data_IF_267883095732
#
_entry.id   IF_267883095732
#
_cell.length_a   1.000
_cell.length_b   1.000
_cell.length_c   1.000
_cell.angle_alpha   90.00
_cell.angle_beta   90.00
_cell.angle_gamma   90.00
#
_symmetry.space_group_name_H-M   'P 1'
#
loop_
_entity.id
_entity.type
_entity.pdbx_description
1 polymer ?
#
# COMPACT_ATOMS: atom_id res chain seq x y z
N UNK A 1 0.11 6.71 27.73
CA UNK A 1 0.60 7.38 26.21
C UNK A 1 1.86 7.96 27.18
N UNK A 2 2.35 8.74 28.46
CA UNK A 2 3.53 9.46 29.02
C UNK A 2 4.85 8.42 29.06
N UNK A 3 4.76 7.32 28.85
CA UNK A 3 5.05 6.22 28.83
C UNK A 3 6.12 5.98 27.10
N UNK A 4 5.54 5.87 26.46
CA UNK A 4 5.62 5.76 24.64
C UNK A 4 5.65 6.72 23.77
N UNK A 5 5.07 7.92 24.54
CA UNK A 5 5.52 9.85 23.55
C UNK A 5 6.79 9.92 24.25
N UNK A 6 7.27 9.69 25.22
CA UNK A 6 8.54 9.85 26.26
C UNK A 6 9.70 9.54 25.38
N UNK A 7 9.94 8.77 24.55
CA UNK A 7 11.53 8.47 23.43
C UNK A 7 10.93 9.51 22.08
N UNK A 8 9.81 9.57 22.05
CA UNK A 8 9.45 10.60 20.76
C UNK A 8 9.77 11.71 21.23
N UNK A 9 9.04 12.55 22.13
CA UNK A 9 9.43 13.84 22.71
C UNK A 9 11.09 13.84 23.54
N UNK A 10 11.69 12.78 23.74
CA UNK A 10 13.01 12.65 24.19
C UNK A 10 14.04 13.36 22.93
N UNK A 11 13.70 12.52 21.64
CA UNK A 11 14.16 12.32 20.58
C UNK A 11 13.70 13.95 20.16
N UNK A 12 13.13 14.53 20.32
CA UNK A 12 12.33 15.88 19.56
C UNK A 12 12.94 16.91 20.73
N UNK A 13 13.29 16.83 21.42
CA UNK A 13 13.88 17.89 22.29
C UNK A 13 16.08 17.67 22.06
N UNK A 14 16.52 16.83 21.44
CA UNK A 14 17.34 16.42 21.30
C UNK A 14 17.95 17.31 19.77
N UNK A 15 16.94 17.17 19.15
CA UNK A 15 17.12 17.51 17.38
C UNK A 15 17.20 18.74 17.54
N UNK A 16 16.15 19.75 18.51
CA UNK A 16 16.11 21.07 18.61
C UNK A 16 17.45 21.47 18.93
N UNK A 17 18.36 20.74 20.03
CA UNK A 17 19.11 21.27 20.62
C UNK A 17 20.63 21.37 19.64
N UNK A 18 20.74 20.52 18.39
CA UNK A 18 21.50 20.76 18.02
C UNK A 18 22.08 22.18 17.25
N UNK A 19 22.00 23.16 17.60
CA UNK A 19 22.19 24.66 16.81
C UNK A 19 23.01 25.02 17.71
N UNK A 20 23.41 24.91 18.20
CA UNK A 20 24.53 25.68 19.18
C UNK A 20 25.71 24.61 19.50
N UNK A 21 26.47 24.00 19.13
CA UNK A 21 28.11 23.81 19.31
C UNK A 21 29.36 23.89 18.41
N UNK A 22 30.50 25.17 18.95
CA UNK A 22 31.31 25.58 18.03
C UNK A 22 32.05 24.83 17.09
N UNK A 23 32.95 24.86 15.97
CA UNK A 23 33.98 24.57 15.33
C UNK A 23 35.38 23.37 16.16
N UNK A 24 35.02 22.32 15.88
CA UNK A 24 36.21 21.66 16.39
C UNK A 24 37.24 21.22 15.19
N UNK A 25 38.08 21.36 15.10
CA UNK A 25 39.36 21.24 14.07
C UNK A 25 39.83 19.26 14.11
N UNK A 26 39.95 18.68 12.88
CA UNK A 26 40.18 17.56 12.72
C UNK A 26 41.93 16.91 13.19
N UNK A 27 41.76 16.16 14.21
CA UNK A 27 43.30 15.04 14.33
C UNK A 27 43.05 13.80 13.83
N UNK A 28 44.32 13.57 13.64
CA UNK A 28 44.59 12.59 12.73
C UNK A 28 44.61 11.01 14.01
N UNK A 29 44.39 9.87 13.69
CA UNK A 29 45.16 8.62 13.65
C UNK A 29 45.87 8.05 15.40
N UNK A 30 45.53 6.91 15.28
CA UNK A 30 45.94 6.01 15.81
C UNK A 30 45.60 4.27 15.70
N UNK A 31 46.08 3.64 15.52
CA UNK A 31 46.08 2.41 15.29
C UNK A 31 47.01 1.49 16.91
N UNK A 32 46.17 0.41 17.17
CA UNK A 32 46.76 -0.70 17.33
C UNK A 32 45.66 -1.61 18.12
N UNK A 33 46.07 -3.19 18.28
CA UNK A 33 45.81 -4.30 18.11
C UNK A 33 45.32 -4.53 19.81
N UNK A 34 44.79 -5.42 20.20
CA UNK A 34 44.86 -6.90 20.61
C UNK A 34 43.50 -7.56 21.14
N UNK A 35 44.35 -8.87 20.92
CA UNK A 35 43.13 -9.85 21.24
C UNK A 35 42.44 -10.52 22.37
N UNK A 36 42.11 -11.34 22.69
CA UNK A 36 41.51 -12.42 23.84
C UNK A 36 40.19 -13.36 23.93
N UNK A 37 41.06 -14.73 23.48
CA UNK A 37 39.88 -15.34 23.10
C UNK A 37 39.34 -16.05 24.27
N UNK A 38 38.18 -16.68 24.37
CA UNK A 38 37.67 -17.69 25.50
C UNK A 38 36.61 -18.43 25.70
N UNK A 39 36.84 -19.52 24.76
CA UNK A 39 35.76 -20.84 24.90
C UNK A 39 35.65 -21.29 26.46
N UNK A 40 34.12 -21.74 25.53
CA UNK A 40 33.35 -22.71 26.88
C UNK A 40 32.15 -23.19 25.93
N UNK A 41 32.44 -24.72 25.38
CA UNK A 41 31.28 -25.57 25.11
C UNK A 41 30.45 -26.04 26.39
N UNK A 42 29.68 -25.97 26.45
CA UNK A 42 28.59 -27.31 26.99
C UNK A 42 28.08 -27.98 25.71
N UNK A 43 27.77 -29.51 25.76
CA UNK A 43 26.53 -30.20 25.11
C UNK A 43 25.52 -30.57 26.18
N UNK A 44 24.31 -30.55 25.91
CA UNK A 44 23.75 -32.22 25.46
C UNK A 44 22.17 -32.24 25.37
N UNK A 45 21.17 -32.04 24.23
CA UNK A 45 20.21 -32.93 24.21
C UNK A 45 18.91 -32.33 23.76
N UNK A 46 18.17 -32.71 23.07
CA UNK A 46 16.76 -32.12 22.30
C UNK A 46 15.53 -32.35 22.84
N UNK A 47 14.44 -31.13 22.58
CA UNK A 47 13.41 -31.50 22.66
C UNK A 47 12.90 -30.91 21.44
N UNK A 48 12.01 -31.78 20.51
CA UNK A 48 11.25 -31.81 19.83
C UNK A 48 9.71 -30.45 19.97
N UNK A 49 9.72 -29.63 19.28
CA UNK A 49 8.56 -28.46 19.37
C UNK A 49 8.77 -27.50 18.33
N UNK A 50 7.74 -28.14 16.94
CA UNK A 50 7.58 -27.60 15.89
C UNK A 50 6.51 -26.35 16.13
N UNK A 51 7.30 -25.26 16.12
CA UNK A 51 6.24 -23.92 16.16
C UNK A 51 6.85 -23.31 15.33
N UNK A 52 6.65 -23.56 13.67
CA UNK A 52 7.18 -22.79 12.51
C UNK A 52 5.94 -21.32 12.35
N UNK A 53 6.97 -20.38 13.31
CA UNK A 53 6.57 -18.66 12.78
C UNK A 53 7.23 -18.24 11.63
N UNK A 54 6.39 -18.24 10.86
CA UNK A 54 6.52 -17.64 9.14
C UNK A 54 6.96 -16.67 9.46
N UNK A 55 7.95 -15.89 9.58
CA UNK A 55 8.87 -14.81 9.55
C UNK A 55 9.04 -14.15 8.21
N UNK A 56 7.92 -13.06 8.23
CA UNK A 56 7.72 -12.42 6.94
C UNK A 56 9.00 -11.59 6.71
N UNK A 57 9.73 -11.91 5.64
CA UNK A 57 10.67 -11.02 4.88
C UNK A 57 10.49 -9.32 4.74
N UNK A 58 11.22 -8.62 5.65
CA UNK A 58 10.81 -7.11 5.90
C UNK A 58 10.68 -6.61 3.97
N UNK A 59 10.18 -6.02 3.71
CA UNK A 59 9.33 -5.46 2.39
C UNK A 59 10.00 -3.91 2.48
N UNK A 60 10.96 -3.89 1.59
CA UNK A 60 12.31 -2.87 0.79
C UNK A 60 11.47 -2.47 -0.51
N UNK A 61 11.26 -0.98 -0.31
CA UNK A 61 10.91 -0.83 -1.98
C UNK A 61 12.34 -0.02 -2.25
N UNK A 62 12.50 -0.24 -3.38
CA UNK A 62 13.57 0.48 -4.37
C UNK A 62 13.05 1.23 -5.08
N UNK A 63 13.80 2.77 -5.09
CA UNK A 63 13.15 3.83 -5.98
C UNK A 63 14.23 3.86 -7.00
N UNK A 64 13.63 3.57 -7.92
CA UNK A 64 14.16 3.74 -9.43
C UNK A 64 13.52 4.92 -10.16
N UNK A 65 14.48 5.90 -10.43
CA UNK A 65 14.05 6.86 -11.58
C UNK A 65 14.00 6.33 -13.05
N UNK A 66 12.97 6.24 -13.40
CA UNK A 66 12.92 6.10 -14.80
C UNK A 66 12.89 7.77 -15.93
N UNK A 67 13.37 7.80 -16.78
CA UNK A 67 13.14 9.20 -17.52
C UNK A 67 12.09 9.33 -18.36
N UNK A 68 11.54 10.46 -17.86
CA UNK A 68 10.12 11.11 -18.62
C UNK A 68 10.47 11.40 -20.47
N UNK A 69 9.45 11.21 -21.09
CA UNK A 69 9.66 11.93 -22.25
C UNK A 69 8.54 12.77 -22.60
N UNK A 70 8.51 13.77 -22.29
CA UNK A 70 7.50 15.02 -22.52
C UNK A 70 6.77 14.49 -24.08
N UNK A 71 5.64 14.43 -24.46
CA UNK A 71 5.07 14.44 -25.45
C UNK A 71 3.59 14.75 -25.10
N UNK A 72 2.93 16.17 -25.41
CA UNK A 72 2.18 16.78 -24.96
C UNK A 72 1.26 16.61 -26.22
N UNK A 73 -0.12 16.55 -25.87
CA UNK A 73 -1.44 17.19 -26.33
C UNK A 73 -2.58 17.80 -25.28
N UNK A 74 -2.99 19.27 -25.81
CA UNK A 74 -3.83 20.17 -25.01
C UNK A 74 -5.14 20.00 -25.26
N UNK A 75 -5.89 19.64 -24.11
CA UNK A 75 -7.47 20.33 -24.49
C UNK A 75 -7.64 20.87 -22.60
N UNK A 76 -8.36 22.14 -23.52
CA UNK A 76 -8.23 23.47 -22.47
C UNK A 76 -8.87 22.84 -20.69
N UNK A 77 -8.10 23.88 -19.70
CA UNK A 77 -8.80 24.42 -18.67
C UNK A 77 -8.65 23.10 -17.76
N UNK A 78 -8.78 22.16 -17.81
CA UNK A 78 -8.88 20.83 -17.06
C UNK A 78 -7.63 20.36 -16.61
N UNK A 79 -7.61 19.73 -14.91
CA UNK A 79 -6.42 19.12 -14.73
C UNK A 79 -5.96 18.26 -15.32
N UNK A 80 -4.66 17.83 -16.31
CA UNK A 80 -3.76 16.69 -17.01
C UNK A 80 -4.02 15.52 -16.51
N UNK A 81 -4.87 14.95 -17.22
CA UNK A 81 -4.78 13.45 -16.89
C UNK A 81 -3.51 13.10 -17.11
N UNK A 82 -2.91 12.24 -16.15
CA UNK A 82 -0.95 12.25 -16.71
C UNK A 82 -1.68 10.56 -17.90
N UNK A 83 -0.62 10.58 -18.59
CA UNK A 83 -0.62 9.11 -19.70
C UNK A 83 0.47 8.01 -18.52
N UNK A 84 -0.02 7.08 -18.08
CA UNK A 84 0.71 6.24 -17.35
C UNK A 84 1.28 5.07 -18.33
N UNK A 85 2.67 4.82 -18.66
CA UNK A 85 3.17 3.99 -18.85
C UNK A 85 3.22 2.39 -18.71
N UNK A 86 2.68 1.71 -18.77
CA UNK A 86 3.56 0.35 -18.22
C UNK A 86 4.77 0.04 -18.71
N UNK A 87 5.56 -0.19 -17.60
CA UNK A 87 6.50 -1.41 -17.79
C UNK A 87 6.37 -2.61 -18.83
N UNK A 88 7.14 -3.19 -19.46
CA UNK A 88 7.38 -4.47 -20.23
C UNK A 88 6.46 -5.37 -19.13
N UNK A 89 7.01 -5.87 -17.80
CA UNK A 89 6.25 -6.67 -16.81
C UNK A 89 4.56 -6.11 -16.53
N UNK A 90 4.47 -5.25 -16.62
CA UNK A 90 3.44 -4.79 -16.03
C UNK A 90 2.26 -4.76 -17.30
N UNK A 91 2.83 -4.57 -18.03
CA UNK A 91 1.86 -4.84 -19.52
C UNK A 91 1.59 -6.29 -19.81
N UNK A 92 2.70 -7.46 -19.43
CA UNK A 92 2.28 -8.63 -19.82
C UNK A 92 1.04 -9.23 -18.31
N UNK A 93 1.72 -8.53 -17.15
CA UNK A 93 0.79 -9.25 -16.05
C UNK A 93 -0.20 -8.31 -16.80
N UNK A 94 -1.14 -7.19 -16.76
CA UNK A 94 -1.83 -6.59 -17.64
C UNK A 94 -2.97 -7.71 -18.56
N UNK A 95 -2.39 -7.94 -19.26
CA UNK A 95 -2.77 -8.73 -20.54
C UNK A 95 -3.34 -10.24 -19.38
N UNK A 96 -2.36 -10.89 -18.99
CA UNK A 96 -2.62 -12.27 -18.24
C UNK A 96 -4.47 -11.65 -17.37
N UNK A 97 -4.52 -10.85 -16.83
CA UNK A 97 -5.59 -9.67 -15.97
C UNK A 97 -6.57 -10.46 -16.75
N UNK A 98 -6.64 -9.54 -17.82
CA UNK A 98 -7.92 -9.03 -18.96
C UNK A 98 -8.03 -10.80 -19.53
N UNK A 99 -6.60 -11.70 -20.04
CA UNK A 99 -7.60 -12.92 -20.62
C UNK A 99 -7.93 -13.49 -19.42
N UNK A 100 -7.77 -13.74 -18.35
CA UNK A 100 -8.53 -14.22 -17.12
C UNK A 100 -10.01 -13.62 -17.52
N UNK A 101 -10.20 -12.29 -17.54
CA UNK A 101 -11.65 -11.65 -17.82
C UNK A 101 -12.23 -12.62 -18.38
N UNK A 102 -11.86 -12.26 -19.82
CA UNK A 102 -12.25 -13.05 -21.37
C UNK A 102 -12.39 -14.45 -20.78
N UNK A 103 -11.81 -15.17 -20.18
CA UNK A 103 -12.14 -16.66 -19.78
C UNK A 103 -13.39 -16.90 -19.05
N UNK A 104 -13.29 -16.08 -17.72
CA UNK A 104 -14.57 -15.91 -16.92
C UNK A 104 -16.18 -15.72 -18.18
N UNK A 105 -15.49 -15.24 -18.80
CA UNK A 105 -16.90 -14.46 -19.69
C UNK A 105 -17.39 -15.84 -20.15
N UNK A 106 -16.30 -16.22 -21.10
CA UNK A 106 -17.01 -17.30 -22.10
C UNK A 106 -17.17 -18.40 -20.81
N UNK A 107 -16.52 -19.11 -19.93
CA UNK A 107 -17.34 -19.84 -19.00
C UNK A 107 -18.68 -19.96 -18.49
N UNK A 108 -19.21 -18.43 -18.38
CA UNK A 108 -20.19 -18.07 -17.38
C UNK A 108 -21.22 -17.89 -18.81
N UNK A 109 -20.60 -18.03 -20.05
CA UNK A 109 -21.67 -17.81 -21.33
C UNK A 109 -22.40 -15.99 -21.16
N UNK A 110 -21.89 -15.29 -20.48
CA UNK A 110 -22.18 -13.58 -20.22
C UNK A 110 -21.86 -13.15 -21.63
N UNK A 111 -23.01 -12.00 -21.97
CA UNK A 111 -22.86 -11.55 -23.18
C UNK A 111 -21.34 -10.67 -23.38
N UNK A 112 -20.68 -10.82 -24.95
CA UNK A 112 -19.40 -9.75 -24.65
C UNK A 112 -19.68 -8.57 -24.66
N UNK A 113 -20.64 -7.82 -24.44
CA UNK A 113 -21.16 -6.52 -24.19
C UNK A 113 -21.88 -6.36 -22.94
N UNK A 114 -21.93 -7.20 -22.05
CA UNK A 114 -22.46 -7.25 -20.62
C UNK A 114 -22.20 -8.27 -19.65
N UNK A 115 -20.79 -7.76 -19.27
CA UNK A 115 -20.15 -8.20 -17.75
C UNK A 115 -19.70 -7.63 -17.23
N UNK A 116 -20.01 -6.83 -16.49
CA UNK A 116 -19.61 -5.66 -15.56
C UNK A 116 -18.02 -5.54 -14.84
N UNK A 117 -17.73 -6.88 -14.96
CA UNK A 117 -16.29 -7.19 -14.53
C UNK A 117 -15.15 -6.15 -14.60
N UNK A 118 -14.93 -5.32 -14.33
CA UNK A 118 -13.47 -3.89 -14.50
C UNK A 118 -12.55 -4.37 -13.59
N UNK A 119 -11.34 -4.66 -13.59
CA UNK A 119 -10.28 -4.53 -13.59
C UNK A 119 -9.77 -3.29 -13.45
N UNK A 120 -9.08 -2.71 -11.97
CA UNK A 120 -8.33 -1.50 -12.28
C UNK A 120 -7.13 -2.03 -11.01
N UNK A 121 -5.95 -1.14 -11.23
CA UNK A 121 -4.47 -1.00 -10.26
C UNK A 121 -4.80 0.03 -9.55
N UNK A 122 -5.04 0.22 -7.99
CA UNK A 122 -5.25 0.87 -7.22
C UNK A 122 -4.15 1.25 -6.65
N UNK A 123 -4.95 2.82 -5.72
CA UNK A 123 -4.03 2.73 -4.54
C UNK A 123 -2.48 3.57 -4.71
N UNK A 124 -1.59 3.17 -4.20
CA UNK A 124 0.01 3.23 -3.93
C UNK A 124 0.48 2.73 -5.28
N UNK A 125 0.21 2.32 -5.91
CA UNK A 125 0.70 1.83 -7.42
C UNK A 125 0.47 2.93 -8.41
N UNK A 126 -0.85 3.38 -8.43
CA UNK A 126 -1.18 4.76 -9.44
C UNK A 126 -0.45 5.90 -9.26
N UNK A 127 -0.43 6.40 -7.33
CA UNK A 127 0.29 7.57 -7.29
C UNK A 127 1.55 7.47 -7.51
N UNK A 128 2.39 6.58 -7.12
CA UNK A 128 4.03 6.27 -7.00
C UNK A 128 4.45 5.97 -9.17
N UNK A 129 3.33 5.40 -9.45
CA UNK A 129 3.84 5.37 -11.00
C UNK A 129 3.34 6.83 -11.34
N UNK A 130 2.07 7.79 -11.33
CA UNK A 130 2.16 9.20 -11.81
C UNK A 130 3.08 9.60 -11.81
N UNK A 131 4.08 9.76 -10.32
CA UNK A 131 5.39 9.88 -9.51
C UNK A 131 6.65 9.56 -10.43
N UNK A 132 6.26 8.52 -11.60
CA UNK A 132 7.62 8.41 -12.31
C UNK A 132 8.71 7.15 -11.43
N UNK A 133 7.51 6.36 -10.26
CA UNK A 133 8.41 5.59 -9.22
C UNK A 133 7.62 4.25 -9.27
N UNK A 134 8.69 3.17 -9.75
CA UNK A 134 7.76 1.73 -9.58
C UNK A 134 7.27 1.10 -8.85
N UNK A 135 6.67 0.44 -8.47
CA UNK A 135 6.41 -0.19 -7.19
C UNK A 135 5.82 -1.85 -7.57
N UNK A 136 6.53 -2.51 -6.85
CA UNK A 136 6.55 -3.93 -7.14
C UNK A 136 5.43 -4.66 -6.05
N UNK A 137 4.77 -4.00 -5.16
CA UNK A 137 3.21 -4.02 -4.49
C UNK A 137 2.16 -3.61 -5.44
N UNK A 138 1.12 -4.28 -6.49
CA UNK A 138 0.16 -3.46 -6.76
C UNK A 138 -1.09 -4.66 -6.15
N UNK A 139 -1.84 -3.38 -5.76
CA UNK A 139 -3.30 -3.76 -5.68
C UNK A 139 -4.44 -3.87 -6.99
N UNK A 140 -4.79 -5.11 -6.74
CA UNK A 140 -5.80 -5.24 -8.29
C UNK A 140 -7.26 -5.10 -7.57
N UNK A 141 -8.14 -3.85 -7.77
CA UNK A 141 -9.26 -3.69 -7.52
C UNK A 141 -10.53 -4.42 -8.71
N UNK A 142 -11.07 -5.50 -8.16
CA UNK A 142 -12.66 -6.37 -9.07
C UNK A 142 -13.46 -5.83 -8.18
N UNK A 143 -14.34 -5.26 -9.65
CA UNK A 143 -16.12 -4.49 -9.33
C UNK A 143 -17.28 -5.62 -9.01
N UNK A 144 -16.78 -6.88 -9.70
CA UNK A 144 -18.04 -7.70 -9.59
C UNK A 144 -17.93 -9.22 -8.48
N UNK A 145 -16.84 -9.46 -8.14
CA UNK A 145 -16.66 -10.72 -7.37
C UNK A 145 -15.23 -10.57 -6.53
N UNK A 146 -15.09 -11.06 -5.73
CA UNK A 146 -14.03 -11.60 -4.80
C UNK A 146 -12.63 -12.05 -5.34
N UNK A 147 -11.96 -11.30 -4.50
CA UNK A 147 -10.42 -11.23 -4.93
C UNK A 147 -9.98 -13.28 -4.91
N UNK A 148 -10.54 -13.81 -4.12
CA UNK A 148 -10.32 -15.42 -4.43
C UNK A 148 -11.16 -16.18 -5.17
N UNK A 149 -12.53 -15.62 -6.02
CA UNK A 149 -12.90 -16.45 -6.84
C UNK A 149 -11.85 -16.06 -8.37
N UNK A 150 -11.61 -14.49 -8.46
CA UNK A 150 -10.88 -14.40 -9.31
C UNK A 150 -10.00 -15.54 -9.59
N UNK A 151 -9.03 -15.03 -8.05
CA UNK A 151 -7.79 -16.01 -8.43
C UNK A 151 -8.03 -17.21 -8.41
N UNK A 152 -9.16 -17.96 -8.38
CA UNK A 152 -9.38 -19.51 -8.72
C UNK A 152 -9.82 -19.58 -10.12
N UNK A 153 -10.23 -18.45 -11.27
CA UNK A 153 -10.71 -18.61 -11.89
C UNK A 153 -8.92 -17.70 -13.09
N UNK A 154 -8.27 -17.45 -12.48
CA UNK A 154 -6.69 -16.97 -13.08
C UNK A 154 -5.97 -18.51 -12.59
N UNK A 155 -6.05 -19.39 -11.39
CA UNK A 155 -5.28 -20.15 -11.97
C UNK A 155 -5.68 -21.78 -12.50
N UNK A 156 -7.40 -21.93 -12.82
CA UNK A 156 -7.77 -22.51 -13.96
C UNK A 156 -7.45 -22.03 -15.47
N UNK A 157 -7.28 -20.51 -15.59
CA UNK A 157 -6.73 -19.96 -17.07
C UNK A 157 -5.14 -21.00 -17.00
N UNK A 158 -4.39 -20.46 -16.11
CA UNK A 158 -3.28 -21.27 -16.31
C UNK A 158 -3.12 -22.72 -16.47
N UNK A 159 -4.04 -22.98 -15.58
CA UNK A 159 -4.00 -24.55 -15.52
C UNK A 159 -3.82 -25.17 -16.86
N UNK A 160 -4.63 -24.20 -17.82
CA UNK A 160 -4.65 -24.82 -19.61
C UNK A 160 -3.55 -25.10 -20.50
N UNK A 161 -2.23 -25.71 -20.61
CA UNK A 161 -1.22 -25.52 -20.85
C UNK A 161 -0.65 -24.74 -22.07
N UNK A 162 -2.19 -24.71 -23.09
CA UNK A 162 -1.76 -23.77 -24.16
C UNK A 162 -1.56 -22.17 -23.71
N UNK A 163 -2.64 -21.95 -22.80
CA UNK A 163 -2.12 -20.83 -21.96
C UNK A 163 -1.10 -19.88 -21.52
N UNK A 164 -0.21 -21.12 -20.22
CA UNK A 164 0.60 -20.73 -19.50
C UNK A 164 1.87 -20.57 -20.78
N UNK A 165 2.08 -21.46 -21.67
CA UNK A 165 2.79 -21.03 -22.49
C UNK A 165 3.19 -19.89 -23.59
N UNK A 166 2.25 -18.94 -23.95
CA UNK A 166 2.15 -18.04 -24.01
C UNK A 166 2.40 -17.02 -22.96
N UNK A 167 2.94 -17.12 -21.93
CA UNK A 167 3.20 -16.73 -20.76
C UNK A 167 4.47 -16.57 -21.10
N UNK A 168 4.88 -18.16 -20.87
CA UNK A 168 6.73 -18.82 -21.00
C UNK A 168 7.43 -18.33 -21.93
N UNK A 169 6.90 -18.06 -23.48
CA UNK A 169 7.49 -18.05 -24.55
C UNK A 169 8.27 -16.45 -24.07
N UNK A 170 7.55 -15.46 -23.21
CA UNK A 170 8.03 -13.87 -22.86
C UNK A 170 8.61 -13.67 -21.64
N UNK A 171 9.09 -14.92 -20.82
CA UNK A 171 9.66 -14.92 -19.31
C UNK A 171 10.26 -16.31 -19.20
N UNK A 172 11.26 -16.03 -18.75
CA UNK A 172 11.96 -17.38 -17.52
C UNK A 172 10.73 -18.48 -16.65
N UNK A 173 10.99 -19.82 -16.79
CA UNK A 173 10.02 -20.57 -16.12
C UNK A 173 9.70 -20.36 -14.72
N UNK A 174 10.82 -19.48 -14.15
CA UNK A 174 10.91 -18.95 -12.66
C UNK A 174 9.70 -17.91 -12.05
N UNK A 175 9.78 -17.35 -12.76
CA UNK A 175 8.84 -15.88 -12.89
C UNK A 175 6.94 -16.24 -12.82
N UNK A 176 6.62 -17.36 -13.42
CA UNK A 176 5.75 -18.08 -13.34
C UNK A 176 4.73 -18.94 -11.99
N UNK A 177 6.23 -19.27 -11.66
CA UNK A 177 6.55 -20.31 -10.55
C UNK A 177 5.71 -19.92 -8.97
N UNK A 178 5.80 -18.59 -8.96
CA UNK A 178 5.40 -17.99 -8.05
C UNK A 178 3.70 -17.62 -7.68
N UNK A 179 3.32 -17.94 -9.02
CA UNK A 179 1.66 -17.57 -9.19
C UNK A 179 1.08 -19.41 -8.69
N UNK A 180 1.67 -20.27 -9.96
CA UNK A 180 1.44 -21.63 -9.77
C UNK A 180 1.24 -21.77 -7.81
N UNK A 181 2.49 -21.79 -7.98
CA UNK A 181 2.70 -22.13 -5.93
C UNK A 181 1.93 -21.21 -5.07
N UNK A 182 1.70 -19.86 -5.43
CA UNK A 182 0.59 -19.16 -4.41
C UNK A 182 -0.52 -19.50 -4.84
N UNK A 183 -1.19 -19.72 -5.89
CA UNK A 183 -2.80 -20.27 -6.43
C UNK A 183 -2.79 -21.76 -5.35
N UNK A 184 -1.62 -22.83 -5.64
CA UNK A 184 -1.61 -23.83 -5.07
C UNK A 184 -2.00 -24.09 -3.51
N UNK A 185 -1.27 -22.69 -2.79
CA UNK A 185 -1.64 -22.57 -0.72
C UNK A 185 -3.24 -21.55 -0.85
N UNK A 186 -3.57 -20.81 -1.91
CA UNK A 186 -4.64 -20.34 -1.71
C UNK A 186 -5.89 -22.06 -1.49
N UNK A 187 -5.94 -22.45 -2.45
CA UNK A 187 -6.67 -23.86 -3.14
C UNK A 187 -6.48 -24.54 -1.42
N UNK A 188 -5.13 -24.53 -1.42
CA UNK A 188 -5.28 -25.71 -0.02
C UNK A 188 -5.59 -25.61 0.98
N UNK A 189 -5.93 -23.97 1.34
CA UNK A 189 -6.89 -23.85 2.52
C UNK A 189 -8.04 -22.59 1.94
N UNK A 190 -9.23 -23.05 1.73
CA UNK A 190 -10.48 -22.87 1.17
C UNK A 190 -10.73 -21.79 2.46
N UNK A 191 -10.58 -22.46 3.06
CA UNK A 191 -11.44 -21.85 4.98
C UNK A 191 -11.03 -20.19 5.14
N UNK A 192 -9.56 -20.54 5.32
CA UNK A 192 -8.95 -18.98 5.74
C UNK A 192 -8.83 -18.24 4.50
N UNK A 193 -9.28 -18.71 3.18
CA UNK A 193 -9.30 -17.73 2.03
C UNK A 193 -11.09 -17.34 1.88
N UNK A 194 -11.87 -18.56 2.16
CA UNK A 194 -13.35 -17.73 2.53
C UNK A 194 -13.37 -16.22 3.78
N UNK A 195 -12.84 -16.41 4.81
CA UNK A 195 -13.05 -14.98 5.04
C UNK A 195 -11.41 -13.62 5.06
N UNK A 196 -10.86 -14.44 4.10
CA UNK A 196 -9.70 -13.29 3.36
C UNK A 196 -11.06 -12.95 1.79
N UNK A 197 -11.57 -11.30 2.15
CA UNK A 197 -12.26 -11.11 0.35
C UNK A 197 -10.67 -11.04 -0.11
N UNK A 198 -9.71 -10.87 -0.35
CA UNK A 198 -8.46 -10.36 -0.60
C UNK A 198 -7.47 -11.84 -0.51
N UNK A 199 -6.69 -11.82 -2.10
CA UNK A 199 -5.94 -12.74 -2.17
C UNK A 199 -4.37 -12.24 -2.87
N UNK A 200 -3.84 -12.86 -2.32
CA UNK A 200 -2.22 -12.33 -2.59
C UNK A 200 -1.62 -13.02 -3.63
N UNK A 201 -0.93 -13.14 -4.71
CA UNK A 201 -0.32 -14.07 -5.59
C UNK A 201 1.04 -13.07 -5.72
N UNK A 202 1.97 -13.64 -6.37
CA UNK A 202 3.41 -13.61 -6.93
C UNK A 202 3.63 -13.45 -8.24
N UNK A 203 3.26 -12.48 -9.28
CA UNK A 203 3.24 -13.57 -10.42
C UNK A 203 3.98 -11.89 -11.10
N UNK A 204 4.89 -12.41 -12.35
CA UNK A 204 6.25 -11.57 -12.75
C UNK A 204 6.96 -10.37 -12.08
N UNK A 205 7.40 -11.25 -10.72
CA UNK A 205 8.28 -10.63 -9.81
C UNK A 205 7.17 -9.61 -9.00
N UNK A 206 5.96 -9.51 -8.99
CA UNK A 206 5.00 -8.85 -8.52
C UNK A 206 4.42 -9.53 -7.47
N UNK A 207 4.38 -8.67 -6.30
CA UNK A 207 3.23 -9.05 -5.52
C UNK A 207 1.71 -8.53 -5.93
N UNK A 208 0.90 -9.11 -6.02
CA UNK A 208 0.11 -8.81 -6.18
C UNK A 208 -1.32 -8.58 -5.34
N UNK A 209 -2.18 -8.03 -4.72
CA UNK A 209 -3.13 -8.15 -3.45
C UNK A 209 -4.62 -7.93 -4.58
N UNK A 210 -5.27 -8.83 -4.55
CA UNK A 210 -6.58 -9.21 -5.23
C UNK A 210 -7.59 -8.77 -4.55
N UNK A 211 -8.27 -7.66 -4.75
CA UNK A 211 -9.21 -6.99 -3.67
C UNK A 211 -10.80 -6.72 -4.40
N UNK A 212 -11.68 -7.38 -3.68
CA UNK A 212 -12.87 -6.54 -4.04
C UNK A 212 -12.93 -4.99 -3.93
N UNK A 213 -13.76 -4.33 -4.99
CA UNK A 213 -14.20 -3.25 -4.68
C UNK A 213 -15.28 -3.34 -3.40
N UNK A 214 -15.03 -2.40 -2.23
CA UNK A 214 -16.38 -2.17 -1.44
C UNK A 214 -16.54 -1.10 -0.92
N UNK A 215 -17.50 -0.89 -0.31
CA UNK A 215 -18.38 0.07 0.14
C UNK A 215 -18.69 -0.30 1.99
N UNK A 216 -17.82 0.57 2.52
CA UNK A 216 -17.82 0.70 4.14
C UNK A 216 -18.78 1.52 4.54
N UNK A 217 -19.67 0.26 6.15
CA UNK A 217 -20.73 1.02 6.34
C UNK A 217 -20.38 1.16 8.23
N UNK A 218 -19.92 2.59 8.63
CA UNK A 218 -19.47 2.43 10.04
C UNK A 218 -20.54 2.74 11.11
N UNK A 219 -20.43 2.23 11.87
CA UNK A 219 -21.53 2.23 13.40
C UNK A 219 -20.74 2.55 14.53
N UNK A 220 -21.41 3.44 15.71
CA UNK A 220 -20.87 4.31 16.65
C UNK A 220 -20.14 3.00 17.59
N UNK A 221 -20.73 2.10 17.21
CA UNK A 221 -20.86 0.96 18.73
C UNK A 221 -19.29 -0.08 17.89
N UNK A 222 -19.17 -0.04 16.85
CA UNK A 222 -18.02 -1.20 16.31
C UNK A 222 -17.21 -0.63 15.21
N UNK A 223 -15.53 -0.97 15.85
CA UNK A 223 -14.85 -0.26 15.40
C UNK A 223 -14.52 -0.94 13.81
N UNK A 224 -15.33 -2.05 13.82
CA UNK A 224 -15.12 -2.70 12.21
C UNK A 224 -16.25 -2.40 11.04
N UNK A 225 -16.28 -1.64 10.12
CA UNK A 225 -17.18 -1.33 9.34
C UNK A 225 -18.15 -2.68 8.60
N UNK A 226 -19.11 -2.51 8.38
CA UNK A 226 -19.70 -3.28 7.55
C UNK A 226 -19.46 -3.33 5.77
N UNK A 227 -19.15 -4.34 5.60
CA UNK A 227 -18.52 -4.47 4.09
C UNK A 227 -19.65 -5.19 3.07
N UNK A 228 -19.81 -4.46 1.87
CA UNK A 228 -20.44 -4.85 1.23
C UNK A 228 -19.82 -4.62 -0.38
N UNK A 229 -19.83 -5.51 -1.15
CA UNK A 229 -19.48 -4.87 -2.83
C UNK A 229 -20.38 -3.32 -2.95
N UNK A 230 -19.02 -2.83 -3.37
CA UNK A 230 -19.09 -1.20 -3.56
C UNK A 230 -19.03 -1.14 -5.32
N UNK A 231 -19.08 0.21 -5.56
CA UNK A 231 -18.60 0.53 -6.87
C UNK A 231 -17.24 1.32 -6.62
N UNK A 232 -16.46 1.90 -7.88
CA UNK A 232 -15.01 2.02 -7.69
C UNK A 232 -15.32 3.48 -7.18
N UNK A 233 -16.22 4.62 -7.15
CA UNK A 233 -16.30 5.21 -6.43
C UNK A 233 -16.39 5.51 -5.19
N UNK A 234 -17.63 4.48 -4.75
CA UNK A 234 -17.82 4.36 -3.17
C UNK A 234 -16.81 3.49 -2.25
N UNK A 235 -15.82 2.61 -3.35
CA UNK A 235 -14.45 2.15 -2.85
C UNK A 235 -13.24 4.04 -2.92
N UNK A 236 -13.36 4.18 -3.78
CA UNK A 236 -12.46 5.80 -3.29
C UNK A 236 -12.68 6.22 -2.59
N UNK A 237 -14.25 7.18 -2.14
CA UNK A 237 -14.43 7.68 -1.13
C UNK A 237 -14.22 7.31 -0.06
N UNK A 238 -14.52 6.06 0.76
CA UNK A 238 -13.77 4.93 1.96
C UNK A 238 -12.25 5.29 1.99
N UNK A 239 -11.46 5.62 1.56
CA UNK A 239 -10.06 5.31 1.43
C UNK A 239 -9.89 6.53 2.20
N UNK A 240 -8.57 6.76 2.57
CA UNK A 240 -7.69 7.27 4.22
C UNK A 240 -7.41 9.37 3.53
N UNK A 241 -6.61 8.91 1.68
CA UNK A 241 -6.22 10.26 1.51
C UNK A 241 -6.90 10.04 0.00
N UNK A 242 -7.11 11.58 -0.88
CA UNK A 242 -7.16 11.64 -2.34
C UNK A 242 -5.85 11.29 -3.20
N UNK A 243 -4.56 11.40 -2.65
CA UNK A 243 -3.52 10.83 -3.85
C UNK A 243 -3.97 9.27 -3.27
N UNK A 244 -4.25 8.85 -2.40
CA UNK A 244 -4.39 7.14 -2.67
C UNK A 244 -5.95 6.87 -3.08
N UNK A 245 -6.99 7.28 -3.52
CA UNK A 245 -7.93 7.13 -4.37
C UNK A 245 -8.12 7.07 -5.69
N UNK A 246 -6.83 7.01 -6.15
CA UNK A 246 -6.82 6.79 -8.09
C UNK A 246 -6.33 5.57 -8.41
N UNK A 247 -7.29 5.24 -9.76
CA UNK A 247 -7.52 4.24 -10.31
C UNK A 247 -6.78 3.84 -11.22
N UNK A 248 -5.88 3.08 -11.75
CA UNK A 248 -5.49 2.57 -13.23
C UNK A 248 -6.37 1.71 -13.43
N UNK A 249 -7.37 1.72 -14.67
CA UNK A 249 -8.40 0.97 -15.58
C UNK A 249 -7.23 -0.07 -16.81
N UNK A 250 -7.47 -0.84 -15.81
CA UNK A 250 -7.54 -2.13 -17.18
C UNK A 250 -7.56 -2.20 -18.41
N UNK A 251 -8.87 -1.99 -18.52
CA UNK A 251 -9.54 -2.20 -19.97
C UNK A 251 -9.40 -0.62 -20.65
N UNK A 252 -9.15 0.64 -20.07
CA UNK A 252 -9.31 1.72 -20.99
C UNK A 252 -7.53 2.00 -20.94
N UNK A 253 -7.12 1.23 -20.33
CA UNK A 253 -5.50 2.23 -19.78
C UNK A 253 -5.55 3.91 -19.29
N UNK A 254 -6.40 4.32 -18.77
CA UNK A 254 -6.72 5.88 -18.35
C UNK A 254 -6.44 5.42 -16.72
N UNK A 255 -6.23 6.53 -16.57
CA UNK A 255 -5.71 7.07 -14.88
C UNK A 255 -7.63 7.53 -14.53
N UNK A 256 -8.32 7.17 -13.58
CA UNK A 256 -9.77 7.42 -13.06
C UNK A 256 -9.49 8.22 -11.59
N UNK A 257 -9.67 9.49 -11.65
CA UNK A 257 -10.15 9.86 -10.21
C UNK A 257 -11.40 10.33 -9.95
N UNK A 258 -12.35 9.15 -9.01
CA UNK A 258 -13.35 9.31 -8.47
C UNK A 258 -13.74 10.37 -7.36
N UNK A 259 -12.34 10.78 -6.91
CA UNK A 259 -12.69 11.38 -5.92
C UNK A 259 -13.03 13.54 -6.58
N UNK A 260 -12.32 13.22 -7.41
CA UNK A 260 -12.15 14.73 -9.06
C UNK A 260 -11.41 15.84 -7.92
N UNK A 261 -10.01 15.19 -6.92
CA UNK A 261 -9.33 16.03 -6.31
C UNK A 261 -7.99 15.30 -6.78
N UNK A 262 -7.94 14.20 -6.27
CA UNK A 262 -6.59 13.22 -6.62
C UNK A 262 -5.47 13.82 -7.00
N UNK A 263 -5.55 13.87 -8.50
CA UNK A 263 -4.47 14.75 -8.96
C UNK A 263 -4.37 15.70 -8.97
N UNK A 264 -5.26 16.96 -8.66
CA UNK A 264 -5.06 18.20 -8.52
C UNK A 264 -3.99 18.27 -6.96
N UNK A 265 -4.55 17.46 -6.16
CA UNK A 265 -4.11 17.63 -5.12
C UNK A 265 -2.29 16.89 -4.97
N UNK A 266 -2.06 15.76 -5.77
CA UNK A 266 -0.63 15.40 -6.09
C UNK A 266 -0.30 16.75 -6.77
N UNK A 267 -0.68 17.53 -7.82
CA UNK A 267 0.24 18.51 -8.07
C UNK A 267 0.33 19.44 -6.92
N UNK A 268 -0.29 20.08 -6.12
CA UNK A 268 -0.39 21.15 -5.25
C UNK A 268 0.26 20.39 -4.10
N UNK A 269 1.20 18.64 -4.23
CA UNK A 269 1.65 18.27 -2.91
C UNK A 269 0.95 18.27 -1.88
N UNK A 270 -0.76 18.01 -1.75
CA UNK A 270 -1.66 18.04 -0.70
C UNK A 270 -1.92 16.38 -0.29
N UNK A 271 -2.20 16.54 1.18
CA UNK A 271 -2.77 15.22 1.74
C UNK A 271 -3.73 15.53 1.99
N UNK A 272 -5.08 15.32 1.41
CA UNK A 272 -6.32 15.74 1.87
C UNK A 272 -7.32 14.21 2.29
N UNK A 273 -8.52 14.46 2.94
CA UNK A 273 -9.24 13.12 2.95
C UNK A 273 -10.55 12.95 1.57
N UNK A 274 -10.67 11.76 1.51
CA UNK A 274 -11.52 12.25 -0.20
C UNK A 274 -13.39 12.64 0.44
N UNK A 275 -13.61 12.44 1.87
CA UNK A 275 -14.85 12.55 2.37
C UNK A 275 -14.32 13.68 3.62
N UNK A 276 -15.40 14.32 4.43
CA UNK A 276 -15.35 14.97 4.96
C UNK A 276 -14.25 15.12 6.33
N UNK A 277 -13.43 15.22 6.57
CA UNK A 277 -12.36 14.62 7.43
C UNK A 277 -12.58 14.55 8.85
N UNK A 278 -13.76 15.63 9.51
CA UNK A 278 -14.13 15.22 10.79
C UNK A 278 -14.58 13.90 10.78
N UNK A 279 -15.68 13.59 9.90
CA UNK A 279 -16.47 11.91 9.47
C UNK A 279 -15.52 10.92 9.66
N UNK A 280 -14.39 11.15 8.51
CA UNK A 280 -13.29 10.31 8.29
C UNK A 280 -12.69 9.53 9.20
N UNK A 281 -12.55 10.69 10.27
CA UNK A 281 -11.67 10.39 11.51
C UNK A 281 -12.22 9.63 12.68
N UNK A 282 -13.57 10.43 12.69
CA UNK A 282 -14.59 9.45 13.67
C UNK A 282 -14.68 8.36 13.44
N UNK A 283 -14.74 7.72 12.32
CA UNK A 283 -14.95 6.54 11.30
C UNK A 283 -14.19 5.76 11.60
N UNK A 284 -12.85 6.23 11.60
CA UNK A 284 -11.13 5.45 11.59
C UNK A 284 -10.12 6.68 12.29
N UNK A 285 -9.91 6.50 13.58
CA UNK A 285 -9.38 7.84 13.42
C UNK A 285 -7.53 7.41 13.03
N UNK A 286 -7.52 5.47 13.21
CA UNK A 286 -5.98 5.22 12.24
C UNK A 286 -5.88 5.96 11.04
N UNK A 287 -6.49 6.63 10.45
CA UNK A 287 -6.11 7.96 9.02
C UNK A 287 -5.62 9.14 9.45
N UNK A 288 -5.31 9.30 10.92
CA UNK A 288 -4.66 10.52 11.17
C UNK A 288 -3.37 10.37 11.24
N UNK A 289 -3.09 9.26 11.65
CA UNK A 289 -1.67 8.83 11.88
C UNK A 289 -1.15 8.39 10.51
N UNK A 290 -2.31 7.71 9.49
CA UNK A 290 -1.61 7.63 7.94
C UNK A 290 -1.46 8.80 6.92
N UNK A 291 -1.87 9.31 7.32
CA UNK A 291 -2.19 10.43 6.77
C UNK A 291 -0.98 11.42 6.87
N UNK A 292 -0.21 11.51 8.38
CA UNK A 292 0.64 12.22 8.76
C UNK A 292 1.64 11.55 8.14
N UNK A 293 1.74 10.04 7.91
CA UNK A 293 2.92 8.87 7.53
C UNK A 293 2.98 9.40 6.16
N UNK A 294 2.17 9.56 5.20
CA UNK A 294 1.85 10.11 3.82
C UNK A 294 2.60 11.35 3.33
N UNK A 295 1.78 12.38 4.36
CA UNK A 295 2.90 13.51 4.39
C UNK A 295 4.12 13.50 4.55
N UNK A 296 4.74 13.14 5.18
CA UNK A 296 6.04 12.47 6.26
C UNK A 296 6.87 11.86 5.16
N UNK A 297 6.09 10.94 4.19
CA UNK A 297 6.89 9.94 2.85
C UNK A 297 6.84 10.65 1.91
N UNK A 298 5.91 11.76 1.04
CA UNK A 298 5.85 12.26 0.11
C UNK A 298 6.31 13.49 0.05
N UNK A 299 6.65 14.19 0.98
CA UNK A 299 7.23 15.21 1.57
C UNK A 299 5.41 16.49 1.44
N UNK A 300 5.15 15.58 1.19
CA UNK A 300 3.31 16.65 1.17
C UNK A 300 3.20 17.05 2.31
N UNK A 301 2.17 18.53 2.07
CA UNK A 301 1.75 19.50 3.04
C UNK A 301 0.01 18.71 3.29
N UNK A 302 -0.16 18.82 4.54
CA UNK A 302 -1.91 18.08 5.11
C UNK A 302 -2.68 19.38 4.75
N UNK A 303 -3.92 19.37 4.23
CA UNK A 303 -4.75 20.18 3.89
C UNK A 303 -5.48 20.72 4.94
N UNK A 304 -5.44 22.31 5.31
CA UNK A 304 -6.02 23.23 6.25
C UNK A 304 -7.25 22.46 6.84
N UNK A 305 -7.89 22.12 6.44
CA UNK A 305 -9.48 21.75 6.86
C UNK A 305 -9.12 20.12 7.49
N UNK A 306 -8.24 19.16 6.74
CA UNK A 306 -7.59 18.25 7.33
C UNK A 306 -7.02 18.26 8.71
N UNK A 307 -6.04 19.16 8.79
CA UNK A 307 -5.20 19.31 9.79
C UNK A 307 -6.03 19.78 10.88
N UNK A 308 -7.24 20.94 10.78
CA UNK A 308 -7.46 21.09 12.20
C UNK A 308 -8.62 19.85 12.46
N UNK A 309 -9.12 19.12 11.74
CA UNK A 309 -10.30 18.33 11.99
C UNK A 309 -8.85 17.10 12.91
N UNK A 310 -7.53 16.84 12.48
CA UNK A 310 -6.69 16.23 12.99
C UNK A 310 -6.97 16.74 14.35
N UNK A 311 -6.69 17.87 15.02
CA UNK A 311 -6.58 18.58 16.08
C UNK A 311 -7.76 18.93 17.08
N UNK A 312 -8.82 18.60 16.47
CA UNK A 312 -10.22 18.16 17.54
C UNK A 312 -9.96 17.34 18.25
N UNK A 313 -10.83 17.48 19.72
CA UNK A 313 -10.49 16.70 20.63
C UNK A 313 -10.93 15.44 20.91
N UNK A 314 -12.48 15.06 20.16
CA UNK A 314 -12.72 14.15 20.26
C UNK A 314 -12.26 13.19 18.96
N UNK A 315 -11.73 13.68 18.46
CA UNK A 315 -10.64 12.93 17.22
C UNK A 315 -9.42 12.25 18.39
N UNK A 316 -8.87 13.34 18.95
CA UNK A 316 -7.79 12.80 19.78
C UNK A 316 -8.36 11.61 20.47
N UNK A 317 -9.64 11.84 21.19
CA UNK A 317 -10.07 10.80 21.79
C UNK A 317 -10.24 9.87 21.55
N UNK A 318 -11.03 9.56 20.44
CA UNK A 318 -11.43 8.37 19.53
C UNK A 318 -10.00 7.79 19.06
N UNK A 319 -8.99 8.16 18.54
CA UNK A 319 -7.31 7.95 18.60
C UNK A 319 -6.84 7.01 19.61
N UNK A 320 -7.21 7.42 21.16
CA UNK A 320 -6.81 6.83 22.40
C UNK A 320 -7.42 5.87 22.63
N UNK A 321 -8.75 6.06 22.30
CA UNK A 321 -9.53 4.73 23.03
C UNK A 321 -10.17 3.83 21.96
N UNK A 322 -10.18 3.84 20.58
CA UNK A 322 -10.18 3.44 19.78
C UNK A 322 -9.34 2.04 19.13
N UNK A 323 -8.02 2.94 19.02
CA UNK A 323 -6.95 2.26 18.55
C UNK A 323 -6.28 1.27 19.46
N UNK A 324 -5.36 0.06 19.37
CA UNK A 324 -4.53 -0.49 20.08
C UNK A 324 -3.06 0.03 20.07
N UNK A 325 -2.65 -0.09 21.02
CA UNK A 325 -1.07 0.32 20.95
C UNK A 325 0.15 -0.25 20.14
N UNK A 326 -0.38 -1.15 20.00
CA UNK A 326 0.52 -2.05 18.87
C UNK A 326 0.10 -1.39 17.21
N UNK A 327 -1.23 -1.44 16.97
CA UNK A 327 -1.69 -0.96 15.79
C UNK A 327 -0.57 0.36 15.15
N UNK A 328 -1.26 1.19 16.49
CA UNK A 328 0.10 2.88 16.51
C UNK A 328 1.67 2.80 16.64
N UNK A 329 2.17 1.44 17.11
CA UNK A 329 3.26 1.49 16.78
C UNK A 329 3.54 0.74 15.78
N UNK A 330 2.93 0.16 14.64
CA UNK A 330 3.30 -0.46 13.39
C UNK A 330 3.42 0.98 12.82
N UNK A 331 2.15 1.63 12.59
CA UNK A 331 2.20 3.32 11.74
C UNK A 331 3.60 4.01 12.14
N UNK A 332 3.94 3.83 13.45
CA UNK A 332 4.83 4.90 13.79
C UNK A 332 6.51 4.50 13.26
N UNK A 333 6.18 2.89 13.58
CA UNK A 333 7.74 1.96 12.63
C UNK A 333 8.03 1.96 11.55
N UNK A 334 6.42 2.40 10.92
CA UNK A 334 6.26 2.95 8.76
C UNK A 334 6.92 4.23 8.74
N UNK A 335 6.84 5.00 9.49
CA UNK A 335 7.28 6.56 9.63
C UNK A 335 8.28 6.60 9.72
N UNK A 336 8.81 5.62 11.19
CA UNK A 336 10.50 5.85 11.48
C UNK A 336 11.28 5.23 10.02
N UNK A 337 10.96 4.12 9.17
CA UNK A 337 12.03 3.78 8.05
C UNK A 337 11.77 4.53 6.89
N UNK A 338 10.92 5.50 6.61
CA UNK A 338 10.65 6.57 5.82
C UNK A 338 11.91 7.67 5.70
N UNK A 339 12.14 8.59 3.92
CA UNK A 339 12.77 9.14 3.96
C UNK A 339 13.25 10.44 5.00
N UNK A 340 12.07 10.86 5.69
CA UNK A 340 11.74 12.42 6.15
C UNK A 340 11.44 12.41 7.65
N UNK A 341 11.87 11.45 8.38
CA UNK A 341 11.67 10.93 9.77
C UNK A 341 11.66 11.92 10.82
N UNK A 342 12.37 13.04 10.59
CA UNK A 342 12.59 14.36 11.43
C UNK A 342 10.88 15.22 10.93
N UNK A 343 10.44 15.45 9.82
CA UNK A 343 9.04 15.95 9.59
C UNK A 343 8.14 15.21 10.00
N UNK A 344 8.28 14.21 10.27
CA UNK A 344 7.47 13.40 11.08
C UNK A 344 7.18 13.61 12.51
N UNK A 345 8.36 13.87 13.41
CA UNK A 345 8.44 13.99 14.70
C UNK A 345 7.64 15.34 15.10
N UNK A 346 7.82 16.25 14.24
CA UNK A 346 6.99 17.46 14.32
C UNK A 346 5.62 17.49 14.45
N UNK A 347 5.22 16.46 13.12
CA UNK A 347 3.96 16.25 13.27
C UNK A 347 2.85 16.03 13.64
N UNK A 348 3.63 15.05 14.66
CA UNK A 348 3.18 13.66 15.62
C UNK A 348 3.08 14.78 16.74
N UNK A 349 3.79 15.50 17.42
CA UNK A 349 4.09 16.03 18.46
C UNK A 349 3.20 17.10 18.57
N UNK A 350 2.72 17.80 16.97
CA UNK A 350 2.05 18.93 16.97
C UNK A 350 0.06 18.50 17.01
N UNK A 351 -0.02 17.41 16.25
CA UNK A 351 -1.05 16.90 16.04
C UNK A 351 -2.14 15.88 16.76
N UNK A 352 -1.09 15.04 17.44
CA UNK A 352 -1.37 13.55 17.60
C UNK A 352 -1.25 13.70 19.51
N UNK A 353 -0.17 14.33 20.27
CA UNK A 353 0.14 14.82 20.97
C UNK A 353 -1.34 16.36 21.57
#
# INVERSE_FOLDING_TARGET
MRLFLRPLETLCRRTLHVRQLPNLKPTRSLVNSNRFNHTQQAAVLPMSGLSGEVDRPNKRRRIVKSGVSESTMTRGGGVKVPQVQLSSEEAILRTLLLDTVEYIRRKNNDDPKGSGLVLRFTGGWVRDKVLGVDSQDIDVGISTMTGYEFGLALKEYLDIPENLERYKAHYPEHALKGVIGGLHKIAANPEKSKHLETTTIRVFGFDVDLVNLRKETYTDTSRNPQVEFGTAEEDALRRDATVNALFYNLHTGEVEDFTGMGLSDMEAKLIRTPLAPYQTFKDDPLRVLRLIRFASRLGYTIDPNTEESMCDDDIKHSLRLKISQERIGIEIEKMLRGMFSRTMVRLVSRKVC
#
